data_IF_124753818546
#
_entry.id   IF_124753818546
#
_cell.length_a   1.000
_cell.length_b   1.000
_cell.length_c   1.000
_cell.angle_alpha   90.00
_cell.angle_beta   90.00
_cell.angle_gamma   90.00
#
_symmetry.space_group_name_H-M   'P 1'
#
loop_
_entity.id
_entity.type
_entity.pdbx_description
1 polymer ?
#
# COMPACT_ATOMS: atom_id res chain seq x y z
N UNK A 1 10.14 3.65 5.04
CA UNK A 1 10.07 3.91 4.17
C UNK A 1 10.96 2.66 2.68
N UNK A 2 12.37 2.56 3.70
CA UNK A 2 12.94 1.61 3.25
C UNK A 2 12.53 0.26 3.20
N UNK A 3 11.82 -0.60 4.14
CA UNK A 3 11.64 -1.67 4.52
C UNK A 3 10.26 -2.09 2.82
N UNK A 4 10.06 -1.18 2.50
CA UNK A 4 8.51 -1.32 1.81
C UNK A 4 9.53 -1.25 0.30
N UNK A 5 10.25 -1.01 0.24
CA UNK A 5 11.59 -1.30 -1.00
C UNK A 5 11.83 -2.22 -1.73
N UNK A 6 12.32 -3.28 0.02
CA UNK A 6 13.03 -4.64 -0.18
C UNK A 6 12.09 -5.75 -0.47
N UNK A 7 10.88 -5.27 -0.37
CA UNK A 7 9.56 -6.35 -0.45
C UNK A 7 9.51 -6.36 -1.94
N UNK A 8 9.12 -7.66 -2.38
CA UNK A 8 8.69 -8.64 -3.75
C UNK A 8 7.16 -8.10 -3.61
N UNK A 9 7.02 -8.01 -5.47
CA UNK A 9 5.59 -7.30 -5.55
C UNK A 9 4.49 -8.42 -4.27
N UNK A 10 4.92 -9.89 -4.33
CA UNK A 10 3.86 -10.31 -3.44
C UNK A 10 3.85 -9.78 -1.76
N UNK A 11 4.94 -9.30 -1.70
CA UNK A 11 5.16 -8.79 -0.06
C UNK A 11 4.53 -7.83 -0.16
N UNK A 12 4.74 -6.71 -1.00
CA UNK A 12 3.40 -5.62 -1.17
C UNK A 12 2.24 -5.82 -0.74
N UNK A 13 1.56 -6.80 -1.75
CA UNK A 13 0.39 -7.24 -1.49
C UNK A 13 0.05 -7.78 -0.33
N UNK A 14 0.81 -8.54 0.52
CA UNK A 14 0.39 -8.60 1.70
C UNK A 14 0.30 -7.55 2.50
N UNK A 15 1.72 -6.77 2.82
CA UNK A 15 1.45 -5.59 3.16
C UNK A 15 0.39 -4.65 3.17
N UNK A 16 0.14 -5.03 2.15
CA UNK A 16 -1.42 -4.49 1.73
C UNK A 16 -2.43 -4.61 2.64
N UNK A 17 -2.77 -6.01 2.50
CA UNK A 17 -3.81 -6.80 2.67
C UNK A 17 -3.58 -6.34 4.08
N UNK A 18 -2.12 -6.23 5.20
CA UNK A 18 -2.42 -6.34 6.48
C UNK A 18 -2.70 -4.45 7.24
N UNK A 19 -2.42 -3.52 6.32
CA UNK A 19 -3.07 -2.53 6.66
C UNK A 19 -4.37 -1.72 6.34
N UNK A 20 -4.83 -2.98 5.19
CA UNK A 20 -6.29 -3.09 4.94
C UNK A 20 -7.19 -3.65 5.93
N UNK A 21 -6.39 -4.66 6.86
CA UNK A 21 -7.23 -5.37 8.09
C UNK A 21 -6.68 -4.34 9.12
N UNK A 22 -6.19 -3.59 9.37
CA UNK A 22 -5.78 -2.24 10.48
C UNK A 22 -6.71 -1.47 10.26
N UNK A 23 -6.74 -1.22 9.43
CA UNK A 23 -7.78 0.10 8.69
C UNK A 23 -9.41 -0.60 8.75
N UNK A 24 -9.78 -1.22 8.78
CA UNK A 24 -11.13 -2.21 9.27
C UNK A 24 -11.04 -1.99 10.95
N UNK A 25 -10.09 -2.55 11.30
CA UNK A 25 -9.84 -2.41 12.75
C UNK A 25 -10.30 -1.24 13.69
N UNK A 26 -9.29 -0.30 12.89
CA UNK A 26 -9.42 1.38 13.51
C UNK A 26 -11.13 1.49 12.90
N UNK A 27 -11.68 1.30 12.25
CA UNK A 27 -12.83 2.03 11.50
C UNK A 27 -14.09 1.13 12.85
N UNK A 28 -13.87 0.02 12.97
CA UNK A 28 -14.46 -1.00 14.50
C UNK A 28 -14.08 -0.14 15.48
N UNK A 29 -12.77 0.28 15.67
CA UNK A 29 -12.94 1.22 17.53
C UNK A 29 -14.02 2.33 17.30
N UNK A 30 -13.36 3.26 16.00
CA UNK A 30 -14.13 4.78 15.66
C UNK A 30 -15.67 4.12 15.88
N UNK A 31 -16.30 3.08 15.53
CA UNK A 31 -18.00 2.42 15.68
C UNK A 31 -18.52 2.62 16.65
N UNK A 32 -17.11 1.79 17.79
CA UNK A 32 -17.48 1.92 19.31
C UNK A 32 -17.24 3.07 20.22
N UNK A 33 -16.46 4.12 19.43
CA UNK A 33 -16.12 5.18 19.86
C UNK A 33 -15.53 4.63 20.90
N UNK A 34 -14.71 3.90 21.38
CA UNK A 34 -13.58 3.72 22.42
C UNK A 34 -11.83 4.25 20.78
N UNK A 35 -12.33 4.66 19.96
CA UNK A 35 -10.92 4.98 19.35
C UNK A 35 -10.07 6.34 19.96
N UNK A 36 -9.20 6.19 20.84
CA UNK A 36 -8.63 6.94 21.35
C UNK A 36 -7.62 8.21 20.36
N UNK A 37 -7.55 8.14 19.04
CA UNK A 37 -6.82 8.55 18.16
C UNK A 37 -7.29 8.72 16.63
N UNK A 38 -8.27 9.54 16.58
CA UNK A 38 -8.84 9.90 14.76
C UNK A 38 -7.50 9.69 13.88
N UNK A 39 -6.46 10.18 14.14
CA UNK A 39 -5.05 10.57 13.59
C UNK A 39 -4.28 9.18 13.11
N UNK A 40 -4.49 7.86 13.69
CA UNK A 40 -4.43 6.89 13.12
C UNK A 40 -4.95 6.17 11.73
N UNK A 41 -6.63 6.28 11.87
CA UNK A 41 -7.30 6.42 10.97
C UNK A 41 -6.99 7.09 9.24
N UNK A 42 -6.42 8.28 8.98
CA UNK A 42 -5.57 8.91 8.65
C UNK A 42 -4.01 8.56 8.06
N UNK A 43 -3.49 7.98 8.98
CA UNK A 43 -1.80 7.09 8.96
C UNK A 43 -2.46 5.86 8.05
N UNK A 44 -3.30 5.05 8.25
CA UNK A 44 -3.51 3.85 8.10
C UNK A 44 -3.91 4.01 6.15
N UNK A 45 -5.03 5.10 6.01
CA UNK A 45 -5.22 5.40 4.65
C UNK A 45 -3.97 5.77 3.79
N UNK A 46 -2.62 6.62 4.40
CA UNK A 46 -1.61 6.72 3.85
C UNK A 46 -0.82 6.14 3.41
N UNK A 47 -0.60 5.11 4.49
CA UNK A 47 -0.05 3.73 4.21
C UNK A 47 -0.74 2.30 2.85
N UNK A 48 -1.85 2.49 2.99
CA UNK A 48 -2.70 1.85 1.93
C UNK A 48 -1.99 2.81 0.50
N UNK A 49 -2.23 4.18 0.44
CA UNK A 49 -2.54 5.08 -0.80
C UNK A 49 -0.75 4.92 -1.21
N UNK A 50 0.16 4.84 -0.23
CA UNK A 50 1.58 4.73 -0.19
C UNK A 50 1.93 3.14 -1.13
N UNK A 51 1.56 2.62 -0.44
CA UNK A 51 1.78 0.90 -0.86
C UNK A 51 1.64 1.14 -2.58
N UNK A 52 0.17 1.40 -3.07
CA UNK A 52 -0.53 0.98 -4.22
C UNK A 52 -0.17 2.53 -4.92
N UNK A 53 0.69 3.18 -4.50
CA UNK A 53 1.69 4.09 -5.59
C UNK A 53 2.68 3.46 -6.01
N UNK A 54 3.29 2.68 -5.08
CA UNK A 54 4.82 1.87 -5.21
C UNK A 54 4.32 0.87 -6.62
N UNK A 55 3.51 -0.46 -6.29
CA UNK A 55 3.03 -0.85 -6.77
C UNK A 55 3.15 -0.31 -8.36
N UNK A 56 2.55 0.60 -8.33
CA UNK A 56 1.70 1.06 -9.91
C UNK A 56 3.15 1.96 -10.43
N UNK A 57 3.93 2.21 -9.82
CA UNK A 57 5.70 2.67 -9.85
C UNK A 57 6.15 1.29 -10.76
N UNK A 58 6.27 0.11 -10.37
CA UNK A 58 6.93 -0.55 -10.53
C UNK A 58 6.08 -1.50 -11.63
N UNK A 59 4.87 -1.56 -11.88
CA UNK A 59 4.25 -1.87 -12.87
C UNK A 59 4.58 -0.99 -14.02
N UNK A 60 4.46 0.27 -13.67
CA UNK A 60 4.79 1.60 -15.10
C UNK A 60 6.53 1.39 -15.40
N UNK A 61 7.23 0.97 -14.75
CA UNK A 61 9.11 0.53 -15.12
C UNK A 61 8.78 -0.43 -15.88
N UNK A 62 7.98 -1.55 -15.17
CA UNK A 62 8.08 -2.39 -16.49
C UNK A 62 7.17 -2.44 -17.81
N UNK A 63 6.09 -1.69 -17.37
CA UNK A 63 5.36 -1.43 -18.97
C UNK A 63 6.28 -0.68 -19.81
N UNK A 64 7.25 0.33 -19.13
CA UNK A 64 7.92 1.32 -20.11
C UNK A 64 8.97 0.51 -20.00
N UNK A 65 9.64 -0.69 -19.79
CA UNK A 65 10.90 -1.40 -20.15
C UNK A 65 10.37 -2.16 -21.37
N UNK A 66 8.88 -2.58 -21.98
CA UNK A 66 8.69 -3.73 -22.68
C UNK A 66 8.78 -2.45 -23.83
N UNK A 67 8.46 -1.39 -23.90
CA UNK A 67 8.30 -0.54 -25.00
C UNK A 67 9.40 -0.64 -25.99
N UNK A 68 11.13 -0.65 -24.98
CA UNK A 68 12.18 -0.49 -25.93
C UNK A 68 12.37 -2.04 -27.11
N UNK A 69 11.74 -3.05 -26.31
CA UNK A 69 11.58 -4.29 -27.45
C UNK A 69 11.21 -4.61 -28.62
N UNK A 70 10.31 -3.27 -28.91
CA UNK A 70 9.80 -3.60 -30.51
C UNK A 70 10.47 -2.85 -31.66
N UNK A 71 11.94 -2.96 -31.46
CA UNK A 71 12.34 -2.43 -32.97
C UNK A 71 13.75 -3.21 -32.82
N UNK A 72 13.46 -4.35 -33.54
CA UNK A 72 14.63 -5.23 -34.79
C UNK A 72 14.13 -6.00 -35.48
#
# INVERSE_FOLDING_TARGET
MEALLQLDHDGLAEELESAHRELFNLRFQASTSQLTDISELKKARRQIARIKTLIRTRELEEEGNVGISIEE
#
